data_IF_631286551723
#
_entry.id   IF_631286551723
#
_cell.length_a   1.000
_cell.length_b   1.000
_cell.length_c   1.000
_cell.angle_alpha   90.00
_cell.angle_beta   90.00
_cell.angle_gamma   90.00
#
_symmetry.space_group_name_H-M   'P 1'
#
loop_
_entity.id
_entity.type
_entity.pdbx_description
1 polymer ?
#
# COMPACT_ATOMS: atom_id res chain seq x y z
N UNK A 1 4.77 10.61 -16.93
CA UNK A 1 5.17 11.87 -17.38
C UNK A 1 6.41 12.51 -16.51
N UNK A 2 6.36 12.82 -15.41
CA UNK A 2 8.03 13.43 -15.04
C UNK A 2 8.73 12.40 -14.86
N UNK A 3 8.52 11.16 -14.56
CA UNK A 3 9.82 10.13 -14.58
C UNK A 3 10.44 9.88 -15.72
N UNK A 4 9.52 9.71 -16.88
CA UNK A 4 9.65 9.93 -17.99
C UNK A 4 10.26 10.89 -18.88
N UNK A 5 9.83 11.70 -18.61
CA UNK A 5 10.72 13.12 -18.64
C UNK A 5 11.88 13.19 -18.17
N UNK A 6 12.36 12.91 -17.27
CA UNK A 6 13.85 12.75 -16.53
C UNK A 6 14.49 11.47 -17.25
N UNK A 7 14.09 10.27 -17.87
CA UNK A 7 14.59 9.70 -18.19
C UNK A 7 15.15 10.17 -19.69
N UNK A 8 14.59 11.22 -20.30
CA UNK A 8 14.78 11.08 -21.96
C UNK A 8 16.54 12.12 -21.56
N UNK A 9 16.68 12.67 -20.39
CA UNK A 9 17.67 13.70 -19.83
C UNK A 9 18.82 13.18 -19.20
N UNK A 10 18.26 12.42 -18.39
CA UNK A 10 19.37 11.27 -17.57
C UNK A 10 18.85 9.85 -17.58
N UNK A 11 19.18 9.70 -18.77
CA UNK A 11 19.34 7.86 -18.74
C UNK A 11 19.58 6.97 -17.66
N UNK A 12 20.17 7.01 -16.80
CA UNK A 12 20.72 5.98 -15.57
C UNK A 12 20.60 6.88 -14.29
N UNK A 13 19.10 7.50 -14.34
CA UNK A 13 18.48 7.79 -13.48
C UNK A 13 17.43 6.47 -12.95
N UNK A 14 18.13 6.50 -11.59
CA UNK A 14 17.58 5.27 -10.47
C UNK A 14 16.20 6.27 -9.71
N UNK A 15 15.21 5.54 -9.21
CA UNK A 15 14.18 6.09 -8.25
C UNK A 15 13.03 4.93 -7.94
N UNK A 16 12.38 4.70 -7.11
CA UNK A 16 11.25 4.24 -7.01
C UNK A 16 10.19 5.00 -6.42
N UNK A 17 9.08 4.81 -6.80
CA UNK A 17 7.55 5.35 -6.80
C UNK A 17 7.09 4.11 -5.20
N UNK A 18 6.80 4.74 -4.29
CA UNK A 18 5.98 3.81 -3.13
C UNK A 18 4.53 4.87 -3.03
N UNK A 19 3.14 4.15 -3.32
CA UNK A 19 2.33 4.66 -2.90
C UNK A 19 1.95 4.71 -1.39
N UNK A 20 1.74 6.10 -0.95
CA UNK A 20 1.34 5.95 0.67
C UNK A 20 -0.47 6.10 0.74
N UNK A 21 -1.10 4.72 0.60
CA UNK A 21 -2.62 4.81 0.40
C UNK A 21 -3.37 5.31 1.49
N UNK A 22 -4.35 6.23 1.42
CA UNK A 22 -5.43 6.64 2.21
C UNK A 22 -6.30 5.56 2.43
N UNK A 23 -6.07 4.35 2.12
CA UNK A 23 -7.19 3.59 2.40
C UNK A 23 -6.49 2.49 3.87
N UNK A 24 -5.17 3.05 3.90
CA UNK A 24 -4.96 2.65 5.73
C UNK A 24 -6.14 2.74 6.61
N UNK A 25 -6.68 3.78 6.53
CA UNK A 25 -7.56 4.23 7.53
C UNK A 25 -8.63 3.21 7.55
N UNK A 26 -9.84 2.98 6.50
CA UNK A 26 -10.31 1.82 6.00
C UNK A 26 -9.77 0.49 6.39
N UNK A 27 -8.92 -0.32 6.21
CA UNK A 27 -8.36 -1.12 6.85
C UNK A 27 -8.11 -0.61 8.14
N UNK A 28 -7.63 -0.07 8.52
CA UNK A 28 -7.74 0.29 10.67
C UNK A 28 -9.30 0.06 11.08
N UNK A 29 -9.53 0.72 10.19
CA UNK A 29 -11.32 0.35 10.98
C UNK A 29 -12.38 -0.97 10.82
N UNK A 30 -11.78 -1.81 9.87
CA UNK A 30 -12.11 -2.90 9.64
C UNK A 30 -11.49 -4.13 10.64
N UNK A 31 -9.77 -3.67 11.06
CA UNK A 31 -9.76 -4.21 12.30
C UNK A 31 -10.51 -4.28 13.45
N UNK A 32 -10.62 -3.02 13.29
CA UNK A 32 -11.19 -2.23 15.24
C UNK A 32 -12.65 -2.61 15.03
N UNK A 33 -13.44 -3.24 14.30
CA UNK A 33 -14.72 -3.93 13.98
C UNK A 33 -14.62 -5.47 14.41
N UNK A 34 -13.55 -5.98 13.97
CA UNK A 34 -13.51 -7.22 14.37
C UNK A 34 -12.98 -7.80 15.47
N UNK A 35 -12.11 -6.55 16.14
CA UNK A 35 -12.12 -6.70 17.71
C UNK A 35 -12.77 -6.30 18.60
N UNK A 36 -13.97 -5.57 17.88
CA UNK A 36 -15.16 -5.60 18.43
C UNK A 36 -16.58 -6.79 18.91
N UNK A 37 -16.27 -7.38 17.77
CA UNK A 37 -16.86 -8.53 17.33
C UNK A 37 -16.06 -9.82 17.98
N UNK A 38 -15.11 -9.43 18.79
CA UNK A 38 -14.27 -10.40 19.80
C UNK A 38 -13.83 -11.39 19.07
N UNK A 39 -13.21 -11.00 18.00
CA UNK A 39 -11.96 -11.81 17.24
C UNK A 39 -10.81 -11.42 17.98
N UNK A 40 -9.56 -12.72 18.43
CA UNK A 40 -8.41 -12.20 19.18
C UNK A 40 -7.41 -12.03 17.86
N UNK A 41 -6.61 -10.89 18.09
CA UNK A 41 -5.52 -9.99 17.72
C UNK A 41 -4.40 -11.03 17.79
N UNK A 42 -3.46 -11.63 16.74
CA UNK A 42 -2.29 -12.50 17.19
C UNK A 42 -1.44 -11.22 17.21
N UNK A 43 -1.01 -11.52 18.48
CA UNK A 43 0.23 -10.23 18.96
C UNK A 43 1.66 -10.51 18.34
N UNK A 44 1.52 -11.80 18.02
CA UNK A 44 2.87 -11.99 16.92
C UNK A 44 3.00 -11.56 15.97
N UNK A 45 1.76 -11.02 15.38
CA UNK A 45 1.78 -10.44 13.94
C UNK A 45 1.60 -9.46 14.13
N UNK A 46 2.04 -8.30 15.53
CA UNK A 46 2.33 -6.83 15.78
C UNK A 46 3.69 -6.80 15.06
N UNK A 47 4.03 -5.50 14.50
CA UNK A 47 5.24 -4.72 14.00
C UNK A 47 5.36 -3.78 14.40
N UNK A 48 6.33 -2.74 14.47
CA UNK A 48 6.57 -1.12 14.45
C UNK A 48 7.56 -1.52 15.17
N UNK A 49 8.35 -0.22 15.65
CA UNK A 49 9.41 0.21 16.69
C UNK A 49 9.07 -0.21 18.32
N UNK A 50 7.51 -0.96 19.00
CA UNK A 50 7.39 -1.23 19.74
C UNK A 50 6.42 -2.38 19.69
N UNK A 51 6.72 -3.01 18.42
CA UNK A 51 5.83 -4.29 18.53
C UNK A 51 3.96 -4.50 18.70
N UNK A 52 3.51 -3.14 18.74
CA UNK A 52 1.90 -2.84 18.90
C UNK A 52 1.68 -1.93 17.62
N UNK A 53 1.84 -2.33 16.52
CA UNK A 53 1.60 -1.66 15.24
C UNK A 53 0.90 -2.90 14.22
N UNK A 54 0.07 -2.37 13.86
CA UNK A 54 -0.83 -3.20 12.34
C UNK A 54 0.15 -2.69 11.83
N UNK A 55 1.24 -3.34 10.87
CA UNK A 55 1.79 -2.98 9.45
C UNK A 55 1.45 -3.40 8.56
N UNK A 56 0.86 -2.57 7.63
CA UNK A 56 0.01 -3.08 6.31
C UNK A 56 1.26 -3.11 5.35
N UNK A 57 1.00 -3.88 4.18
CA UNK A 57 1.84 -4.07 2.87
C UNK A 57 1.77 -2.37 2.29
N UNK A 58 2.44 -2.02 1.78
CA UNK A 58 2.24 -0.94 0.47
C UNK A 58 1.94 -1.55 -0.66
N UNK A 59 0.72 -1.24 -1.14
CA UNK A 59 -0.26 -1.81 -2.36
C UNK A 59 0.58 -1.84 -3.51
N UNK A 60 1.36 -0.64 -3.98
CA UNK A 60 1.82 -0.55 -5.03
C UNK A 60 3.13 0.15 -4.80
N UNK A 61 4.50 -0.32 -5.26
CA UNK A 61 5.46 -0.14 -5.83
C UNK A 61 5.83 0.19 -7.13
N UNK A 62 6.39 0.80 -7.74
CA UNK A 62 7.09 1.12 -9.27
C UNK A 62 8.33 1.64 -9.30
N UNK A 63 9.05 0.84 -9.88
CA UNK A 63 10.62 0.95 -10.05
C UNK A 63 11.27 0.46 -11.20
N UNK A 64 11.94 1.27 -11.47
CA UNK A 64 12.26 1.54 -13.08
C UNK A 64 11.98 -0.32 -14.15
N UNK A 65 11.93 -1.30 -13.43
CA UNK A 65 11.81 -2.89 -14.10
C UNK A 65 10.26 -2.93 -14.24
N UNK A 66 9.47 -1.90 -13.15
CA UNK A 66 7.61 -2.14 -13.72
C UNK A 66 7.40 -0.77 -14.14
N UNK A 67 8.25 0.27 -14.49
CA UNK A 67 7.30 1.55 -14.63
C UNK A 67 6.61 1.98 -15.98
N UNK A 68 6.08 1.08 -16.98
CA UNK A 68 5.66 0.55 -17.92
C UNK A 68 3.80 0.48 -17.35
N UNK A 69 3.78 -0.31 -16.57
CA UNK A 69 2.40 -1.02 -15.69
C UNK A 69 2.04 0.51 -14.54
N UNK A 70 3.13 0.83 -13.92
CA UNK A 70 2.41 1.82 -13.36
C UNK A 70 2.07 3.01 -13.93
N UNK A 71 2.66 3.37 -15.11
CA UNK A 71 2.17 4.56 -15.90
C UNK A 71 0.40 3.66 -16.84
N UNK A 72 0.53 2.56 -17.16
CA UNK A 72 -0.53 1.66 -17.45
C UNK A 72 -1.62 2.51 -16.28
N UNK A 73 -1.68 1.75 -15.76
CA UNK A 73 -2.64 2.02 -14.61
C UNK A 73 -3.32 3.78 -14.30
N UNK A 74 -2.47 4.47 -14.86
CA UNK A 74 -2.28 5.89 -14.12
C UNK A 74 -3.31 6.64 -15.78
N UNK A 75 -3.50 5.71 -16.75
CA UNK A 75 -3.31 6.24 -18.02
C UNK A 75 -4.70 6.95 -17.98
N UNK A 76 -5.57 6.51 -17.68
CA UNK A 76 -7.10 7.13 -17.98
C UNK A 76 -7.55 7.63 -16.80
N UNK A 77 -6.97 8.07 -16.13
CA UNK A 77 -7.01 8.80 -14.44
C UNK A 77 -6.68 10.33 -14.31
N UNK A 78 -7.68 10.84 -13.15
CA UNK A 78 -7.20 12.42 -13.18
C UNK A 78 -5.94 12.56 -12.57
N UNK A 79 -5.53 13.19 -12.79
CA UNK A 79 -3.91 13.76 -12.60
C UNK A 79 -3.89 13.50 -10.39
N UNK A 80 -4.77 13.70 -9.97
CA UNK A 80 -5.14 13.61 -8.54
C UNK A 80 -5.56 11.88 -7.90
N UNK A 81 -5.52 11.18 -8.98
CA UNK A 81 -5.55 10.08 -8.64
C UNK A 81 -4.35 9.00 -7.69
N UNK A 82 -5.00 8.47 -6.60
CA UNK A 82 -4.12 7.77 -5.89
C UNK A 82 -4.00 6.31 -5.70
N UNK A 83 -2.91 6.15 -6.04
CA UNK A 83 -2.65 5.02 -6.02
C UNK A 83 -2.90 4.47 -4.51
N UNK A 84 -4.17 3.37 -4.57
CA UNK A 84 -4.58 3.19 -3.42
C UNK A 84 -4.86 1.62 -2.91
N UNK A 85 -4.95 1.08 -2.23
CA UNK A 85 -4.87 -0.09 -1.44
C UNK A 85 -6.00 -0.58 -0.41
N UNK A 86 -7.06 -1.08 -0.12
CA UNK A 86 -8.15 -0.87 1.21
C UNK A 86 -8.09 -2.97 1.49
N UNK A 87 -7.41 -3.43 2.42
CA UNK A 87 -7.24 -4.46 2.49
C UNK A 87 -8.75 -5.48 3.06
N UNK A 88 -9.43 -6.38 1.73
CA UNK A 88 -10.68 -7.20 2.45
C UNK A 88 -10.96 -7.73 3.97
N UNK A 89 -11.94 -8.11 4.07
CA UNK A 89 -12.09 -8.55 5.53
C UNK A 89 -11.37 -9.74 5.43
N UNK A 90 -11.05 -10.98 4.39
CA UNK A 90 -10.46 -11.99 4.72
C UNK A 90 -9.09 -11.55 4.80
N UNK A 91 -8.33 -10.91 3.73
CA UNK A 91 -6.71 -10.39 4.09
C UNK A 91 -6.41 -9.81 5.43
N UNK A 92 -7.46 -8.97 6.06
CA UNK A 92 -7.35 -8.50 7.41
C UNK A 92 -7.62 -9.67 8.64
N UNK A 93 -8.23 -10.49 8.64
CA UNK A 93 -8.38 -12.05 9.06
C UNK A 93 -7.11 -12.86 9.16
N UNK A 94 -6.90 -13.01 7.98
CA UNK A 94 -5.50 -13.79 7.72
C UNK A 94 -4.22 -13.00 8.42
N UNK A 95 -3.79 -11.92 8.01
CA UNK A 95 -2.71 -10.89 8.34
C UNK A 95 -2.60 -11.21 10.01
N UNK A 96 -3.89 -10.44 10.78
CA UNK A 96 -3.53 -10.10 11.97
C UNK A 96 -4.30 -10.96 13.01
N UNK A 97 -5.51 -12.07 12.99
CA UNK A 97 -6.04 -12.67 13.76
C UNK A 97 -6.37 -14.16 13.83
N UNK A 98 -6.56 -14.69 14.95
CA UNK A 98 -6.29 -16.16 15.14
C UNK A 98 -7.44 -17.11 14.42
#
# INVERSE_FOLDING_TARGET
KLWEEVLQTQPDFETIAVANPPGVSPTGLRIAVNMLLGKQVNETKLGGANGLSFVIPVPVVITSENLQEGLDICADKPDAYLLDGIMSEEEVLDAFFN
#
